data_IF_168449606344
#
_entry.id   IF_168449606344
#
_cell.length_a   1.000
_cell.length_b   1.000
_cell.length_c   1.000
_cell.angle_alpha   90.00
_cell.angle_beta   90.00
_cell.angle_gamma   90.00
#
_symmetry.space_group_name_H-M   'P 1'
#
loop_
_entity.id
_entity.type
_entity.pdbx_description
1 polymer ?
#
# COMPACT_ATOMS: atom_id res chain seq x y z
N UNK A 1 10.05 6.82 9.85
CA UNK A 1 9.11 7.85 8.74
C UNK A 1 8.40 8.13 9.91
N UNK A 2 7.54 7.03 10.41
CA UNK A 2 6.43 6.83 10.94
C UNK A 2 6.30 8.65 12.11
N UNK A 3 7.08 8.07 13.05
CA UNK A 3 6.81 9.42 14.23
C UNK A 3 6.90 10.75 13.43
N UNK A 4 7.47 11.27 12.64
CA UNK A 4 7.99 12.23 11.67
C UNK A 4 6.30 12.56 11.24
N UNK A 5 5.74 11.61 10.65
CA UNK A 5 4.19 12.16 10.27
C UNK A 5 3.18 12.14 10.96
N UNK A 6 3.51 11.84 12.51
CA UNK A 6 2.38 11.24 13.46
C UNK A 6 2.58 12.43 14.54
N UNK A 7 3.35 13.02 14.36
CA UNK A 7 3.71 14.58 15.64
C UNK A 7 2.75 15.42 15.29
N UNK A 8 2.03 15.72 16.25
CA UNK A 8 1.05 16.63 16.17
C UNK A 8 1.48 18.43 16.53
N UNK A 9 2.68 18.28 17.16
CA UNK A 9 3.70 19.50 17.20
C UNK A 9 3.90 20.19 15.92
N UNK A 10 4.78 18.96 15.52
CA UNK A 10 4.97 19.91 13.85
C UNK A 10 4.09 20.08 12.63
N UNK A 11 2.66 19.70 13.29
CA UNK A 11 1.59 20.27 12.38
C UNK A 11 1.83 20.13 10.94
N UNK A 12 2.43 18.91 10.30
CA UNK A 12 2.85 18.56 9.01
C UNK A 12 1.81 18.75 7.90
N UNK A 13 2.20 19.46 6.78
CA UNK A 13 0.65 19.04 5.68
C UNK A 13 0.69 17.32 5.43
N UNK A 14 -0.43 16.90 5.41
CA UNK A 14 -0.41 15.42 4.99
C UNK A 14 -0.13 14.21 6.45
N UNK A 15 0.15 14.90 7.27
CA UNK A 15 0.29 14.02 8.70
C UNK A 15 -0.64 13.63 9.38
N UNK A 16 -0.55 12.53 10.02
CA UNK A 16 -1.52 11.58 10.73
C UNK A 16 -1.83 11.75 12.14
N UNK A 17 -2.84 11.56 12.58
CA UNK A 17 -2.54 11.91 14.29
C UNK A 17 -2.42 10.52 14.89
N UNK A 18 -1.18 11.01 16.20
CA UNK A 18 -0.74 9.96 16.57
C UNK A 18 -1.81 9.25 17.70
N UNK A 19 -3.10 9.80 18.46
CA UNK A 19 -4.28 9.38 18.74
C UNK A 19 -4.70 8.16 17.74
N UNK A 20 -4.79 8.00 16.64
CA UNK A 20 -5.10 6.95 16.09
C UNK A 20 -3.77 5.87 16.11
N UNK A 21 -2.89 6.11 15.94
CA UNK A 21 -1.98 5.11 15.92
C UNK A 21 -2.03 4.32 17.35
N UNK A 22 -1.96 4.96 18.28
CA UNK A 22 -2.28 4.79 19.74
C UNK A 22 -3.57 3.83 19.65
N UNK A 23 -4.66 4.15 19.07
CA UNK A 23 -5.71 2.79 18.90
C UNK A 23 -5.82 1.71 17.47
N UNK A 24 -4.66 1.61 17.55
CA UNK A 24 -4.07 0.47 16.91
C UNK A 24 -4.64 0.50 14.97
N UNK A 25 -4.81 2.16 15.03
CA UNK A 25 -5.05 2.39 13.86
C UNK A 25 -3.94 3.23 12.86
N UNK A 26 -3.03 2.26 12.56
CA UNK A 26 -1.63 2.55 11.85
C UNK A 26 -2.35 3.56 10.55
N UNK A 27 -1.86 4.11 9.89
CA UNK A 27 -1.43 5.33 8.58
C UNK A 27 -2.10 4.29 7.51
N UNK A 28 -2.44 3.41 7.59
CA UNK A 28 -2.12 2.16 6.68
C UNK A 28 -1.39 2.62 5.09
N UNK A 29 -0.02 2.14 5.46
CA UNK A 29 0.57 2.38 4.26
C UNK A 29 0.65 2.01 3.16
N UNK A 30 0.02 2.59 1.93
CA UNK A 30 -0.43 1.68 0.71
C UNK A 30 1.41 1.68 -0.42
N UNK A 31 1.87 2.22 -0.09
CA UNK A 31 3.23 2.65 -0.75
C UNK A 31 3.61 1.47 -1.19
N UNK A 32 3.71 0.46 -0.03
CA UNK A 32 4.62 -0.97 -0.52
C UNK A 32 4.14 -2.04 -0.04
N UNK A 33 3.73 -2.84 -0.82
CA UNK A 33 3.33 -4.41 -0.40
C UNK A 33 4.72 -5.13 -0.37
N UNK A 34 4.60 -6.15 0.85
CA UNK A 34 6.04 -6.94 1.04
C UNK A 34 5.70 -7.96 2.11
N UNK A 35 5.18 -9.46 1.06
CA UNK A 35 5.23 -10.44 2.12
C UNK A 35 6.40 -11.30 3.12
N UNK A 36 6.17 -10.77 4.06
CA UNK A 36 7.24 -11.53 4.96
C UNK A 36 6.71 -12.85 5.41
N UNK A 37 7.47 -13.57 5.53
CA UNK A 37 7.45 -14.87 6.01
C UNK A 37 6.95 -15.00 7.49
N UNK A 38 6.07 -14.77 7.86
CA UNK A 38 5.57 -14.22 9.45
C UNK A 38 3.78 -15.52 9.17
N UNK A 39 4.23 -16.62 9.76
CA UNK A 39 2.67 -17.76 9.57
C UNK A 39 2.34 -17.86 8.27
N UNK A 40 3.07 -18.47 7.30
CA UNK A 40 2.67 -19.16 6.20
C UNK A 40 1.98 -18.51 4.94
N UNK A 41 2.37 -16.92 4.76
CA UNK A 41 2.33 -15.98 4.07
C UNK A 41 2.97 -17.15 2.27
N UNK A 42 1.89 -17.67 1.44
CA UNK A 42 2.46 -18.45 0.37
C UNK A 42 2.83 -17.84 -0.68
N UNK A 43 4.44 -17.93 -0.28
CA UNK A 43 5.07 -17.22 -1.76
C UNK A 43 4.97 -18.60 -2.48
N UNK A 44 3.88 -18.18 -3.34
CA UNK A 44 3.78 -18.98 -4.99
C UNK A 44 5.45 -19.33 -5.80
N UNK A 45 5.90 -18.55 -5.62
CA UNK A 45 7.65 -18.64 -5.77
C UNK A 45 8.32 -19.70 -5.63
N UNK A 46 7.85 -19.85 -3.98
CA UNK A 46 8.85 -20.12 -3.26
C UNK A 46 10.21 -19.70 -2.52
N UNK A 47 10.24 -18.75 -3.25
CA UNK A 47 11.52 -17.78 -3.50
C UNK A 47 11.78 -17.13 -2.45
N UNK A 48 12.44 -16.80 -1.31
CA UNK A 48 12.76 -16.39 0.03
C UNK A 48 14.07 -15.68 0.20
N UNK A 49 14.45 -14.51 0.45
CA UNK A 49 15.47 -14.17 0.69
C UNK A 49 15.40 -12.91 2.16
N UNK A 50 16.09 -13.05 3.05
CA UNK A 50 15.95 -12.36 4.49
C UNK A 50 14.58 -12.27 5.36
N UNK A 51 13.96 -13.38 5.13
CA UNK A 51 12.43 -14.07 5.48
C UNK A 51 11.43 -12.79 4.40
N UNK A 52 11.65 -12.61 3.28
CA UNK A 52 11.00 -11.57 2.94
C UNK A 52 10.46 -13.09 1.44
N UNK A 53 9.12 -12.96 0.87
CA UNK A 53 9.36 -13.48 -0.31
C UNK A 53 9.93 -12.70 -1.45
N UNK A 54 10.10 -13.49 -2.66
CA UNK A 54 10.66 -12.96 -3.65
C UNK A 54 9.92 -13.18 -4.59
N UNK A 55 9.30 -12.62 -5.64
CA UNK A 55 7.95 -12.57 -5.85
C UNK A 55 8.52 -12.75 -7.41
N UNK A 56 8.30 -14.08 -7.76
CA UNK A 56 8.02 -14.77 -8.70
C UNK A 56 6.55 -14.70 -9.82
N UNK A 57 6.68 -15.16 -11.62
CA UNK A 57 5.46 -15.02 -12.28
C UNK A 57 3.93 -15.74 -11.45
N UNK A 58 4.16 -16.88 -10.57
CA UNK A 58 3.49 -17.43 -10.12
C UNK A 58 2.56 -16.73 -8.52
N UNK A 59 3.48 -15.60 -8.61
CA UNK A 59 2.67 -14.65 -7.58
C UNK A 59 1.91 -13.09 -8.18
N UNK A 60 2.08 -13.49 -9.47
CA UNK A 60 1.36 -12.28 -10.21
C UNK A 60 -0.27 -11.78 -10.14
N UNK A 61 -0.95 -13.02 -10.02
CA UNK A 61 -2.49 -12.92 -9.65
C UNK A 61 -2.41 -12.99 -8.59
N UNK A 62 -2.20 -12.95 -7.33
CA UNK A 62 -1.81 -12.84 -6.25
C UNK A 62 -1.61 -11.05 -5.52
N UNK A 63 -0.78 -10.65 -6.42
CA UNK A 63 0.02 -9.48 -6.43
C UNK A 63 -0.95 -8.15 -7.07
N UNK A 64 -1.79 -8.59 -8.41
CA UNK A 64 -2.87 -8.26 -8.90
C UNK A 64 -4.08 -7.60 -7.98
N UNK A 65 -4.22 -8.04 -6.83
CA UNK A 65 -5.23 -8.08 -5.91
C UNK A 65 -4.98 -7.30 -4.79
N UNK A 66 -3.73 -6.41 -4.55
CA UNK A 66 -2.96 -5.84 -3.84
C UNK A 66 -3.41 -4.70 -4.14
N UNK A 67 -4.20 -3.61 -3.06
CA UNK A 67 -4.44 -2.41 -3.19
C UNK A 67 -2.69 -1.39 -2.86
N UNK A 68 -1.87 -1.61 -3.07
CA UNK A 68 -0.60 -1.01 -3.23
C UNK A 68 0.26 -0.52 -4.44
N UNK A 69 0.69 0.37 -3.97
CA UNK A 69 1.35 0.94 -5.35
C UNK A 69 2.58 0.34 -6.04
N UNK A 70 3.62 -0.34 -4.76
CA UNK A 70 4.61 -1.04 -5.57
C UNK A 70 4.69 -2.16 -4.00
N UNK A 71 5.46 -3.24 -5.28
CA UNK A 71 5.46 -4.63 -4.56
C UNK A 71 6.71 -4.57 -4.52
N UNK A 72 7.41 -5.51 -3.10
CA UNK A 72 9.08 -5.84 -3.03
C UNK A 72 8.94 -7.58 -2.54
N UNK A 73 9.48 -8.06 -2.94
CA UNK A 73 11.13 -7.52 -4.02
C UNK A 73 10.52 -8.95 -5.06
N UNK A 74 11.02 -8.49 -6.38
CA UNK A 74 11.14 -9.07 -7.47
C UNK A 74 12.67 -8.88 -8.01
N UNK A 75 13.23 -10.29 -8.00
CA UNK A 75 14.87 -10.13 -8.81
C UNK A 75 14.68 -11.03 -9.96
N UNK A 76 15.38 -10.14 -11.30
CA UNK A 76 16.00 -10.66 -12.39
C UNK A 76 16.99 -12.30 -12.32
N UNK A 77 17.68 -12.04 -11.69
CA UNK A 77 18.48 -13.68 -11.43
C UNK A 77 17.68 -14.19 -10.68
N UNK A 78 16.04 -14.44 -10.11
CA UNK A 78 15.78 -15.65 -9.57
C UNK A 78 14.51 -16.09 -10.87
N UNK A 79 13.62 -14.22 -11.02
CA UNK A 79 12.59 -14.47 -11.98
C UNK A 79 12.47 -13.18 -13.21
N UNK A 80 13.24 -13.74 -13.89
CA UNK A 80 12.77 -12.45 -14.77
C UNK A 80 11.56 -11.84 -15.79
N UNK A 81 10.99 -13.07 -15.82
CA UNK A 81 9.71 -13.19 -16.90
C UNK A 81 8.28 -12.38 -15.71
N UNK A 82 9.03 -12.62 -14.17
CA UNK A 82 7.88 -11.98 -13.34
C UNK A 82 8.17 -10.13 -13.71
N UNK A 83 9.20 -9.68 -13.90
CA UNK A 83 9.82 -8.34 -13.52
C UNK A 83 9.03 -8.14 -15.42
N UNK A 84 9.34 -8.66 -16.70
CA UNK A 84 8.49 -8.93 -17.72
C UNK A 84 7.46 -8.64 -17.97
N UNK A 85 6.85 -9.47 -17.19
CA UNK A 85 5.16 -9.47 -17.17
C UNK A 85 4.94 -7.95 -16.47
N UNK A 86 5.45 -7.75 -15.18
CA UNK A 86 4.68 -6.50 -14.62
C UNK A 86 5.24 -5.29 -15.72
N UNK A 87 6.17 -5.06 -16.51
CA UNK A 87 6.50 -4.32 -17.30
C UNK A 87 5.60 -4.18 -18.51
N UNK A 88 5.19 -5.36 -18.86
CA UNK A 88 4.15 -5.40 -19.46
C UNK A 88 2.73 -4.48 -19.64
N UNK A 89 2.56 -5.54 -18.42
CA UNK A 89 1.08 -5.04 -17.99
C UNK A 89 1.38 -3.60 -17.47
N UNK A 90 2.37 -2.98 -17.20
CA UNK A 90 1.96 -1.47 -16.75
C UNK A 90 2.48 -0.95 -17.73
N UNK A 91 3.16 -1.20 -19.04
CA UNK A 91 2.89 -0.88 -20.64
C UNK A 91 1.53 -0.61 -21.00
N UNK A 92 0.64 -2.04 -21.36
CA UNK A 92 -0.67 -1.67 -21.09
C UNK A 92 -1.49 -0.98 -20.68
N UNK A 93 -1.25 -1.06 -19.33
CA UNK A 93 -2.27 -0.18 -18.44
C UNK A 93 -2.19 1.07 -19.19
N UNK A 94 -1.09 1.56 -19.39
CA UNK A 94 -0.62 3.14 -19.50
C UNK A 94 -1.25 3.51 -20.89
N UNK A 95 -0.69 2.40 -22.21
CA UNK A 95 -0.86 2.87 -23.51
C UNK A 95 -1.97 2.67 -24.65
N UNK A 96 -2.66 1.44 -24.07
CA UNK A 96 -3.36 0.79 -24.69
C UNK A 96 -4.67 0.50 -24.23
N UNK A 97 -5.85 1.54 -24.96
CA UNK A 97 -6.82 1.81 -24.87
C UNK A 97 -7.82 0.78 -24.15
N UNK A 98 -7.57 -0.50 -24.85
CA UNK A 98 -8.69 -1.54 -24.07
C UNK A 98 -7.95 -2.53 -23.01
N UNK A 99 -6.98 -1.60 -22.23
CA UNK A 99 -6.69 -2.65 -21.49
C UNK A 99 -6.64 -1.40 -20.08
N UNK A 100 -7.43 -0.05 -20.81
CA UNK A 100 -7.12 0.97 -19.19
C UNK A 100 -8.21 1.25 -18.39
N UNK A 101 -7.48 0.38 -17.37
CA UNK A 101 -8.76 -0.04 -16.05
C UNK A 101 -9.15 1.54 -15.65
N UNK A 102 -10.58 1.11 -15.55
CA UNK A 102 -11.10 2.33 -14.26
C UNK A 102 -10.59 1.97 -13.14
N UNK A 103 -10.22 2.75 -12.58
CA UNK A 103 -9.20 2.62 -11.40
C UNK A 103 -10.59 2.97 -10.52
N UNK A 104 -10.76 1.41 -9.35
CA UNK A 104 -11.51 1.53 -8.04
C UNK A 104 -10.83 2.58 -7.02
N UNK A 105 -10.86 3.94 -6.83
CA UNK A 105 -10.96 4.66 -5.56
C UNK A 105 -11.63 4.57 -4.60
N UNK A 106 -12.47 3.64 -4.10
CA UNK A 106 -13.22 3.60 -2.88
C UNK A 106 -12.28 3.45 -1.82
N UNK A 107 -11.11 2.07 -1.92
CA UNK A 107 -10.32 2.01 -1.06
C UNK A 107 -9.43 3.09 -0.61
N UNK A 108 -8.69 3.88 -1.64
CA UNK A 108 -7.67 4.87 -1.19
C UNK A 108 -8.82 5.99 -0.51
N UNK A 109 -9.70 6.60 -1.12
CA UNK A 109 -10.53 7.81 -0.32
C UNK A 109 -10.91 7.13 1.07
N UNK A 110 -11.02 6.59 1.34
CA UNK A 110 -11.34 5.37 2.69
C UNK A 110 -10.33 5.32 3.39
N UNK A 111 -8.93 5.52 3.15
CA UNK A 111 -7.64 5.60 4.13
C UNK A 111 -7.66 6.78 5.20
N UNK A 112 -7.56 6.32 6.18
CA UNK A 112 -7.70 6.91 7.59
C UNK A 112 -6.96 8.27 7.53
N UNK A 113 -5.96 8.61 6.81
CA UNK A 113 -4.93 9.42 6.74
C UNK A 113 -5.76 10.39 5.82
N UNK A 114 -6.30 10.30 4.77
CA UNK A 114 -7.53 10.74 3.76
C UNK A 114 -8.30 11.79 4.48
N UNK A 115 -9.13 10.66 4.89
CA UNK A 115 -10.65 11.22 5.92
C UNK A 115 -9.78 12.22 6.99
N UNK A 116 -8.72 11.65 7.82
CA UNK A 116 -8.61 12.73 8.98
C UNK A 116 -7.66 14.06 8.02
N UNK A 117 -7.02 14.38 6.89
CA UNK A 117 -6.56 15.38 6.26
C UNK A 117 -7.78 16.08 5.81
N UNK A 118 -9.05 15.28 5.27
CA UNK A 118 -10.34 15.93 5.09
C UNK A 118 -10.70 16.67 5.76
N UNK A 119 -10.74 16.10 6.97
CA UNK A 119 -11.16 16.37 8.62
C UNK A 119 -10.96 18.00 9.06
N UNK A 120 -9.09 17.81 8.79
CA UNK A 120 -8.59 18.29 9.28
C UNK A 120 -8.77 20.31 8.68
N UNK A 121 -8.61 19.71 6.96
CA UNK A 121 -8.76 21.12 6.17
C UNK A 121 -10.44 21.75 6.34
N UNK A 122 -11.38 20.82 6.79
CA UNK A 122 -12.74 21.30 7.26
C UNK A 122 -12.56 22.15 8.45
N UNK A 123 -11.40 22.03 9.30
CA UNK A 123 -11.46 22.66 10.23
C UNK A 123 -12.05 22.16 11.32
N UNK A 124 -12.49 21.00 11.16
CA UNK A 124 -13.46 20.09 12.30
C UNK A 124 -12.53 20.04 13.72
N UNK A 125 -13.44 19.88 14.43
CA UNK A 125 -12.42 19.41 16.43
C UNK A 125 -11.92 18.02 16.00
N UNK A 126 -10.66 17.63 15.76
CA UNK A 126 -10.05 16.74 15.51
C UNK A 126 -10.35 15.27 16.83
N UNK A 127 -10.63 15.83 18.05
CA UNK A 127 -10.91 15.20 18.97
C UNK A 127 -12.36 14.12 18.46
N UNK A 128 -12.93 14.38 17.72
CA UNK A 128 -14.34 13.82 17.22
C UNK A 128 -14.22 12.94 15.87
N UNK A 129 -12.47 13.21 15.36
CA UNK A 129 -12.52 12.41 14.40
C UNK A 129 -12.54 11.24 14.79
N UNK A 130 -13.57 10.04 14.17
CA UNK A 130 -13.22 8.67 14.09
C UNK A 130 -12.08 7.83 13.07
N UNK A 131 -11.26 7.03 13.88
CA UNK A 131 -9.95 6.33 13.15
C UNK A 131 -10.55 5.44 12.27
N UNK A 132 -11.57 4.50 12.69
CA UNK A 132 -12.08 3.80 11.96
C UNK A 132 -14.02 3.84 11.47
N UNK A 133 -13.96 3.59 10.58
CA UNK A 133 -15.10 3.07 9.72
C UNK A 133 -15.99 2.02 10.75
N UNK A 134 -17.15 1.81 10.97
CA UNK A 134 -18.21 1.03 11.89
C UNK A 134 -18.32 -0.06 11.13
#
# INVERSE_FOLDING_TARGET
MGTLNANPELNLPGGFTNACIKQGVGSQAITRYTAWDINESRCESSLKRHGMCVFGTEDLLRLRLKYFLFANKMVQDYDFGAVECMAEKIFNLTYNEPYKQYYDYDFYEELPTVRYNKWKNLKKDINQFRCQLG
#
